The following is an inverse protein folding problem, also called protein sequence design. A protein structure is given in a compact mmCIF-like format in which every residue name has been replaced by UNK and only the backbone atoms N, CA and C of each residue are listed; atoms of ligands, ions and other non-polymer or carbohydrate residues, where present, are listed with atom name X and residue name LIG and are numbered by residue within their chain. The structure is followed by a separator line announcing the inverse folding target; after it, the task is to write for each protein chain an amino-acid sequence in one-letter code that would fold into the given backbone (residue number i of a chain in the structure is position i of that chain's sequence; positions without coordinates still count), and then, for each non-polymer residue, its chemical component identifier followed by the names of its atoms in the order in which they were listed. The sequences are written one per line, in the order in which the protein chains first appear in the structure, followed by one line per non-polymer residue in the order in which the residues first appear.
data_IF_560445087878
#
_entry.id   IF_560445087878
#
_cell.length_a   1.000
_cell.length_b   1.000
_cell.length_c   1.000
_cell.angle_alpha   90.00
_cell.angle_beta   90.00
_cell.angle_gamma   90.00
#
_symmetry.space_group_name_H-M   'P 1'
#
loop_
_entity.id
_entity.type
_entity.pdbx_description
1 polymer ?
#
# COMPACT_ATOMS: atom_id res chain seq x y z
N UNK A 1 40.93 -25.70 0.81
CA UNK A 1 39.96 -25.00 1.60
C UNK A 1 40.03 -23.55 0.72
N UNK A 2 40.69 -23.33 -0.52
CA UNK A 2 40.28 -22.05 -1.25
C UNK A 2 39.42 -22.40 -2.26
N UNK A 3 39.59 -23.65 -2.55
CA UNK A 3 38.18 -24.09 -4.03
C UNK A 3 36.85 -24.14 -3.32
N UNK A 4 37.21 -24.58 -2.31
CA UNK A 4 35.57 -24.41 -1.56
C UNK A 4 34.63 -23.33 -1.87
N UNK A 5 35.68 -21.87 -1.13
CA UNK A 5 35.15 -20.40 -1.27
C UNK A 5 34.81 -19.87 -2.51
N UNK A 6 35.78 -20.07 -3.57
CA UNK A 6 35.57 -19.90 -4.82
C UNK A 6 34.54 -20.45 -5.23
N UNK A 7 33.86 -21.56 -5.24
CA UNK A 7 32.62 -22.14 -5.87
C UNK A 7 31.08 -21.45 -5.04
N UNK A 8 31.20 -20.92 -3.86
CA UNK A 8 30.75 -20.31 -2.95
C UNK A 8 30.34 -19.10 -3.55
N UNK A 9 31.52 -18.08 -3.63
CA UNK A 9 31.22 -16.65 -4.26
C UNK A 9 30.72 -16.82 -6.13
N UNK A 10 31.16 -17.91 -6.24
CA UNK A 10 31.07 -18.00 -7.68
C UNK A 10 29.08 -18.35 -7.73
N UNK A 11 28.66 -18.81 -6.92
CA UNK A 11 26.88 -19.14 -7.25
C UNK A 11 26.47 -17.75 -6.05
N UNK A 12 26.74 -17.15 -5.29
CA UNK A 12 26.36 -16.32 -4.60
C UNK A 12 26.36 -14.85 -6.04
N UNK A 13 27.22 -14.55 -6.44
CA UNK A 13 27.07 -13.91 -7.88
C UNK A 13 26.44 -14.22 -8.82
N UNK A 14 26.26 -15.79 -9.11
CA UNK A 14 25.12 -16.23 -10.16
C UNK A 14 23.90 -15.94 -9.90
N UNK A 15 23.64 -15.91 -8.18
CA UNK A 15 22.43 -16.17 -7.62
C UNK A 15 21.89 -14.32 -7.57
N UNK A 16 23.02 -13.66 -7.76
CA UNK A 16 22.89 -11.81 -7.81
C UNK A 16 22.57 -11.92 -9.20
N UNK A 17 23.17 -12.14 -10.06
CA UNK A 17 22.70 -12.08 -11.39
C UNK A 17 21.71 -12.49 -11.96
N UNK A 18 20.80 -13.51 -11.26
CA UNK A 18 19.83 -13.97 -11.80
C UNK A 18 18.51 -13.17 -10.99
N UNK A 19 18.60 -12.30 -9.71
CA UNK A 19 17.88 -12.03 -9.02
C UNK A 19 17.00 -10.70 -9.95
N UNK A 20 16.09 -11.63 -10.84
CA UNK A 20 15.19 -10.60 -11.30
C UNK A 20 13.76 -10.51 -10.25
N UNK A 21 13.88 -9.49 -9.21
CA UNK A 21 12.91 -8.42 -8.59
C UNK A 21 11.78 -8.00 -9.69
N UNK A 22 11.19 -8.11 -9.59
CA UNK A 22 9.71 -7.79 -10.34
C UNK A 22 9.95 -6.53 -11.37
N UNK A 23 10.48 -6.70 -11.99
CA UNK A 23 11.22 -6.00 -12.93
C UNK A 23 10.32 -5.42 -14.00
N UNK A 24 8.84 -5.74 -14.06
CA UNK A 24 7.91 -5.19 -14.68
C UNK A 24 7.16 -4.36 -13.59
N UNK A 25 6.77 -4.59 -12.62
CA UNK A 25 5.82 -4.08 -11.51
C UNK A 25 6.98 -2.79 -10.98
N UNK A 26 8.26 -2.65 -11.16
CA UNK A 26 8.90 -1.40 -11.01
C UNK A 26 9.07 -0.59 -11.63
N UNK A 27 9.04 -1.04 -13.36
CA UNK A 27 8.55 -0.38 -14.58
C UNK A 27 7.00 0.35 -14.27
N UNK A 28 5.96 -0.52 -14.05
CA UNK A 28 4.54 0.34 -13.90
C UNK A 28 4.09 0.84 -12.54
N UNK A 29 5.04 0.43 -11.95
CA UNK A 29 5.41 1.61 -10.59
C UNK A 29 5.38 2.93 -10.93
N UNK A 30 6.92 2.94 -11.61
CA UNK A 30 7.50 4.45 -11.90
C UNK A 30 6.98 5.19 -13.25
N UNK A 31 6.19 4.71 -14.01
CA UNK A 31 5.16 5.02 -15.59
C UNK A 31 3.93 5.43 -14.55
N UNK A 32 3.04 4.98 -13.51
CA UNK A 32 1.73 5.67 -13.30
C UNK A 32 2.14 6.32 -11.82
N UNK A 33 3.29 6.83 -11.42
CA UNK A 33 3.81 7.46 -10.35
C UNK A 33 4.51 8.60 -10.88
N UNK A 34 4.86 8.73 -12.16
CA UNK A 34 6.03 9.78 -12.28
C UNK A 34 5.03 11.25 -12.61
N UNK A 35 4.11 11.15 -12.97
CA UNK A 35 2.89 11.96 -13.15
C UNK A 35 2.11 12.26 -12.22
N UNK A 36 2.14 11.61 -11.44
CA UNK A 36 0.83 11.55 -10.24
C UNK A 36 1.13 12.80 -8.99
N UNK A 37 0.09 13.79 -9.64
CA UNK A 37 0.21 14.70 -8.62
C UNK A 37 -1.32 14.55 -7.15
N UNK A 38 -0.77 13.87 -5.87
CA UNK A 38 -1.26 13.31 -4.88
C UNK A 38 -2.01 14.98 -4.50
N UNK A 39 -2.00 16.02 -4.83
CA UNK A 39 -2.57 17.13 -4.06
C UNK A 39 -3.17 17.69 -5.42
N UNK A 40 -3.93 16.93 -6.27
CA UNK A 40 -5.15 17.20 -7.23
C UNK A 40 -5.46 15.92 -7.27
N UNK A 41 -7.09 17.07 -7.13
CA UNK A 41 -8.79 15.80 -7.62
C UNK A 41 -8.43 14.75 -8.40
N UNK A 42 -8.88 13.41 -8.63
CA UNK A 42 -8.31 12.86 -9.64
C UNK A 42 -9.46 12.62 -10.34
N UNK A 43 -10.09 13.92 -11.66
CA UNK A 43 -11.07 13.93 -12.20
C UNK A 43 -10.60 13.89 -13.65
N UNK A 44 -11.45 13.19 -14.40
CA UNK A 44 -10.88 13.55 -16.01
C UNK A 44 -11.42 14.72 -15.90
N UNK A 45 -13.06 14.87 -15.86
CA UNK A 45 -13.46 16.18 -15.68
C UNK A 45 -13.58 17.21 -14.92
N UNK A 46 -13.61 18.55 -14.83
CA UNK A 46 -13.84 19.41 -13.70
C UNK A 46 -15.14 19.48 -13.12
N UNK A 47 -16.02 19.28 -13.90
CA UNK A 47 -17.61 19.27 -13.89
C UNK A 47 -18.20 17.90 -13.12
N UNK A 48 -17.67 16.89 -12.92
CA UNK A 48 -17.68 15.57 -12.51
C UNK A 48 -17.12 15.67 -10.86
N UNK A 49 -18.73 14.92 -10.19
CA UNK A 49 -18.61 14.86 -8.94
C UNK A 49 -18.03 13.87 -8.36
N UNK A 50 -16.87 13.36 -7.59
CA UNK A 50 -16.13 12.36 -6.71
C UNK A 50 -17.29 11.90 -5.84
N UNK A 51 -18.03 10.80 -6.02
CA UNK A 51 -18.71 9.96 -5.29
C UNK A 51 -17.67 8.79 -3.80
N UNK A 52 -17.34 9.37 -2.35
CA UNK A 52 -16.53 8.75 -1.61
C UNK A 52 -17.76 7.74 -0.60
N UNK A 53 -17.45 6.25 -0.86
CA UNK A 53 -18.66 5.57 0.04
C UNK A 53 -17.61 5.57 1.01
N UNK A 54 -17.95 5.30 2.23
CA UNK A 54 -17.19 4.91 3.22
C UNK A 54 -18.24 4.21 3.96
N UNK A 55 -17.56 2.63 4.37
CA UNK A 55 -17.78 2.04 5.15
C UNK A 55 -17.49 1.74 6.65
N UNK A 56 -18.30 1.85 7.41
CA UNK A 56 -17.67 1.52 8.79
C UNK A 56 -17.64 0.49 9.15
N UNK A 57 -16.82 -0.34 10.03
CA UNK A 57 -17.09 -1.80 10.79
C UNK A 57 -16.63 -1.81 11.90
N UNK A 58 -17.58 -1.66 12.78
CA UNK A 58 -17.28 -2.04 14.21
C UNK A 58 -16.65 -3.23 14.53
N UNK A 59 -15.53 -2.89 15.26
CA UNK A 59 -14.81 -3.82 15.82
C UNK A 59 -15.12 -4.63 17.32
N UNK A 60 -15.16 -3.93 18.43
CA UNK A 60 -15.58 -3.65 19.65
C UNK A 60 -16.03 -2.23 20.17
N UNK A 61 -16.73 -2.64 21.54
CA UNK A 61 -16.75 -1.18 22.20
C UNK A 61 -15.60 -1.43 23.65
N UNK A 62 -14.80 -0.45 24.19
CA UNK A 62 -13.96 -0.52 24.89
C UNK A 62 -14.05 0.27 25.95
N UNK A 63 -14.65 1.12 25.85
CA UNK A 63 -15.50 1.47 27.45
C UNK A 63 -16.50 3.20 27.41
N UNK A 64 -17.45 2.74 28.39
CA UNK A 64 -18.50 4.07 28.11
C UNK A 64 -18.70 4.94 29.30
N UNK A 65 -18.05 6.03 29.49
CA UNK A 65 -18.00 6.90 30.33
C UNK A 65 -18.88 7.99 30.45
N UNK A 66 -20.33 7.43 30.86
CA UNK A 66 -21.78 8.04 30.75
C UNK A 66 -21.35 9.93 31.90
N UNK A 67 -20.36 10.22 32.57
CA UNK A 67 -20.37 10.91 33.80
C UNK A 67 -19.83 11.91 32.75
N UNK A 68 -18.83 11.71 31.58
CA UNK A 68 -18.56 12.57 30.72
C UNK A 68 -18.94 12.25 29.28
N UNK A 69 -20.01 11.61 29.18
CA UNK A 69 -20.22 11.07 27.61
C UNK A 69 -19.40 10.57 26.64
N UNK A 70 -18.42 10.07 26.75
CA UNK A 70 -17.47 10.11 26.24
C UNK A 70 -17.43 7.91 25.84
N UNK A 71 -17.19 8.10 24.96
CA UNK A 71 -17.65 6.49 24.07
C UNK A 71 -16.23 6.28 23.50
N UNK A 72 -15.53 5.07 23.96
CA UNK A 72 -14.24 4.89 22.97
C UNK A 72 -14.44 3.26 22.08
N UNK A 73 -14.90 3.38 21.01
CA UNK A 73 -14.89 2.35 20.07
C UNK A 73 -13.71 1.80 19.54
N UNK A 74 -13.27 0.56 18.97
CA UNK A 74 -12.49 0.20 18.17
C UNK A 74 -13.65 0.04 16.69
N UNK A 75 -13.19 0.91 15.52
CA UNK A 75 -13.71 0.48 14.22
C UNK A 75 -12.81 0.92 13.21
N UNK A 76 -13.18 -0.26 12.64
CA UNK A 76 -12.51 -0.09 10.76
C UNK A 76 -13.06 0.62 10.10
N UNK A 77 -12.26 1.92 9.10
CA UNK A 77 -12.54 2.48 8.10
C UNK A 77 -12.21 1.88 7.00
N UNK A 78 -13.66 1.57 6.14
CA UNK A 78 -12.89 0.98 4.88
C UNK A 78 -13.79 2.01 3.74
N UNK A 79 -12.53 2.32 3.11
CA UNK A 79 -12.79 3.43 2.32
C UNK A 79 -12.89 2.13 0.62
N UNK A 80 -14.34 2.50 -0.07
CA UNK A 80 -14.93 1.74 -1.12
C UNK A 80 -14.82 2.25 -2.19
N UNK A 81 -13.86 2.21 -2.86
CA UNK A 81 -13.65 3.05 -3.80
C UNK A 81 -14.39 2.05 -5.09
N UNK A 82 -15.87 2.69 -5.57
CA UNK A 82 -16.54 2.30 -6.52
C UNK A 82 -16.09 2.84 -7.97
N UNK A 83 -15.25 2.03 -9.03
CA UNK A 83 -15.06 2.16 -10.56
C UNK A 83 -16.14 2.05 -11.10
#
# INVERSE_FOLDING_TARGET
MLTRQVFVIAWAVAMYAISHANRDANRLFEDLLADYNKLVRPVDNNSDTLVVRFKLKLSQLLDVHEKNQIMTTNVWLQHVSLY
#
